data_IF_675347382962
#
_entry.id   IF_675347382962
#
_cell.length_a   1.000
_cell.length_b   1.000
_cell.length_c   1.000
_cell.angle_alpha   90.00
_cell.angle_beta   90.00
_cell.angle_gamma   90.00
#
_symmetry.space_group_name_H-M   'P 1'
#
loop_
_entity.id
_entity.type
_entity.pdbx_description
1 polymer ?
#
# COMPACT_ATOMS: atom_id res chain seq x y z
N UNK A 1 20.76 52.22 85.19
CA UNK A 1 19.45 51.28 84.51
C UNK A 1 20.02 51.54 83.37
N UNK A 2 20.15 50.08 83.06
CA UNK A 2 19.51 49.16 82.24
C UNK A 2 19.51 49.82 80.31
N UNK A 3 20.03 49.24 79.87
CA UNK A 3 20.18 48.90 77.83
C UNK A 3 18.48 49.36 77.49
N UNK A 4 18.89 49.93 75.99
CA UNK A 4 18.82 48.87 75.00
C UNK A 4 18.76 49.75 73.66
N UNK A 5 19.32 49.11 72.13
CA UNK A 5 19.17 49.51 70.77
C UNK A 5 18.16 49.74 69.68
N UNK A 6 18.43 50.59 69.29
CA UNK A 6 17.44 50.80 67.83
C UNK A 6 18.52 50.89 66.72
N UNK A 7 18.11 50.24 65.90
CA UNK A 7 19.43 50.42 64.55
C UNK A 7 19.48 51.71 63.28
N UNK A 8 20.95 52.37 63.18
CA UNK A 8 20.65 53.04 62.05
C UNK A 8 20.01 52.70 61.03
N UNK A 9 19.00 52.69 60.55
CA UNK A 9 18.76 52.86 58.81
C UNK A 9 19.77 52.80 57.52
N UNK A 10 20.62 52.38 57.14
CA UNK A 10 21.38 52.80 56.05
C UNK A 10 20.94 52.87 54.33
N UNK A 11 19.37 53.72 54.79
CA UNK A 11 18.75 53.51 52.98
C UNK A 11 18.74 55.09 53.02
N UNK A 12 18.61 55.67 53.79
CA UNK A 12 18.20 57.32 53.96
C UNK A 12 18.59 58.34 53.10
N UNK A 13 20.07 58.32 53.05
CA UNK A 13 20.99 59.11 52.51
C UNK A 13 21.40 58.73 51.00
N UNK A 14 20.68 58.40 49.98
CA UNK A 14 21.40 58.65 48.19
C UNK A 14 20.33 58.75 47.86
N UNK A 15 19.54 59.25 47.65
CA UNK A 15 18.35 59.51 46.82
C UNK A 15 18.54 60.78 45.91
N UNK A 16 19.19 61.40 45.75
CA UNK A 16 19.19 62.93 45.41
C UNK A 16 20.69 63.19 43.77
N UNK A 17 21.28 61.91 43.99
CA UNK A 17 22.68 61.47 42.69
C UNK A 17 22.21 61.09 41.56
N UNK A 18 20.99 59.81 41.50
CA UNK A 18 20.27 59.90 40.27
C UNK A 18 19.41 60.78 39.58
N UNK A 19 18.67 61.63 40.00
CA UNK A 19 18.18 62.49 39.37
C UNK A 19 18.82 63.65 38.33
N UNK A 20 20.32 63.71 39.18
CA UNK A 20 20.86 65.22 38.55
C UNK A 20 22.11 64.23 37.18
N UNK A 21 22.12 63.18 37.22
CA UNK A 21 22.63 62.23 36.41
C UNK A 21 22.09 61.95 35.22
N UNK A 22 20.26 62.10 35.11
CA UNK A 22 19.88 61.96 34.27
C UNK A 22 19.09 63.29 33.50
N UNK A 23 19.35 64.25 34.23
CA UNK A 23 19.31 66.00 33.18
C UNK A 23 20.54 66.23 32.67
N UNK A 24 21.69 65.71 32.79
CA UNK A 24 22.44 66.32 31.65
C UNK A 24 22.98 65.13 30.63
N UNK A 25 22.05 64.09 30.39
CA UNK A 25 22.09 63.26 29.41
C UNK A 25 20.79 63.27 28.54
N UNK A 26 20.44 64.58 28.07
CA UNK A 26 19.63 65.03 27.27
C UNK A 26 19.36 65.96 26.39
N UNK A 27 20.46 65.83 26.02
CA UNK A 27 21.23 66.26 24.91
C UNK A 27 22.59 66.11 23.88
N UNK A 28 21.81 65.55 22.92
CA UNK A 28 22.37 64.49 21.84
C UNK A 28 22.49 62.93 21.82
N UNK A 29 21.96 61.85 21.75
CA UNK A 29 21.81 60.94 20.67
C UNK A 29 20.29 60.94 20.23
N UNK A 30 20.12 60.78 18.60
CA UNK A 30 19.45 60.57 17.82
C UNK A 30 18.82 59.49 18.18
N UNK A 31 17.37 59.12 18.55
CA UNK A 31 16.91 57.71 18.71
C UNK A 31 16.33 57.47 17.57
N UNK A 32 16.93 57.01 16.41
CA UNK A 32 16.60 56.19 15.75
C UNK A 32 16.78 54.75 14.96
N UNK A 33 16.70 54.49 16.27
CA UNK A 33 16.68 52.56 16.05
C UNK A 33 15.50 51.83 16.76
N UNK A 34 14.19 52.41 16.89
CA UNK A 34 13.43 50.94 17.25
C UNK A 34 11.86 50.95 16.13
N UNK A 35 11.97 51.29 14.65
CA UNK A 35 10.67 50.74 14.04
C UNK A 35 10.78 49.69 13.21
N UNK A 36 11.83 49.07 13.17
CA UNK A 36 11.87 48.03 11.83
C UNK A 36 12.36 46.83 11.93
N UNK A 37 11.63 46.13 13.61
CA UNK A 37 11.82 44.96 14.64
C UNK A 37 10.35 44.35 14.39
N UNK A 38 9.75 44.79 14.22
CA UNK A 38 8.20 44.08 14.03
C UNK A 38 7.83 43.44 12.52
N UNK A 39 8.40 44.17 11.85
CA UNK A 39 8.02 43.98 10.04
C UNK A 39 9.30 42.05 9.78
N UNK A 40 10.52 42.78 10.30
CA UNK A 40 11.80 41.52 10.25
C UNK A 40 10.66 40.17 10.81
N UNK A 41 9.89 40.33 11.68
CA UNK A 41 9.81 39.25 12.56
C UNK A 41 8.21 38.78 12.26
N UNK A 42 7.73 39.36 11.43
CA UNK A 42 6.39 39.30 10.40
C UNK A 42 6.56 38.38 9.31
N UNK A 43 7.73 39.04 8.65
CA UNK A 43 7.98 38.10 7.38
C UNK A 43 9.01 36.96 7.71
N UNK A 44 9.70 37.19 8.17
CA UNK A 44 9.98 35.52 9.23
C UNK A 44 9.12 34.54 9.55
N UNK A 45 8.18 34.96 10.13
CA UNK A 45 6.92 33.88 10.25
C UNK A 45 5.93 33.47 8.89
N UNK A 46 5.65 34.43 8.41
CA UNK A 46 5.61 34.30 6.88
C UNK A 46 6.36 32.78 6.46
N UNK A 47 7.45 33.18 6.38
CA UNK A 47 8.62 32.41 5.34
C UNK A 47 8.97 31.07 5.80
N UNK A 48 8.55 31.07 7.44
CA UNK A 48 8.43 29.71 7.98
C UNK A 48 7.39 28.88 7.76
N UNK A 49 6.32 29.67 7.86
CA UNK A 49 4.64 29.30 7.65
C UNK A 49 4.94 28.49 6.44
N UNK A 50 5.14 29.57 5.07
CA UNK A 50 5.38 29.13 3.45
C UNK A 50 6.26 27.70 3.27
N UNK A 51 7.44 27.68 4.60
CA UNK A 51 8.59 26.69 4.06
C UNK A 51 7.64 25.38 5.22
N UNK A 52 7.31 25.44 5.87
CA UNK A 52 6.27 24.18 6.32
C UNK A 52 5.64 23.63 5.63
N UNK A 53 4.50 24.86 4.90
CA UNK A 53 3.46 23.92 3.79
C UNK A 53 4.22 23.56 2.72
N UNK A 54 5.07 24.14 1.93
CA UNK A 54 6.02 23.45 1.05
C UNK A 54 6.61 22.29 1.17
N UNK A 55 7.12 21.79 2.60
CA UNK A 55 7.44 20.72 2.66
C UNK A 55 6.58 19.31 3.33
N UNK A 56 5.45 19.72 3.63
CA UNK A 56 4.12 19.17 3.73
C UNK A 56 3.77 18.74 2.30
N UNK A 57 3.47 20.08 1.18
CA UNK A 57 2.98 19.47 -0.08
C UNK A 57 3.88 18.98 -0.70
N UNK A 58 5.39 18.78 -0.38
CA UNK A 58 6.60 17.87 -0.96
C UNK A 58 6.13 16.54 -0.22
N UNK A 59 5.98 16.11 0.84
CA UNK A 59 5.90 15.01 1.85
C UNK A 59 4.75 14.02 1.45
N UNK A 60 3.34 14.53 0.88
CA UNK A 60 1.80 14.49 0.45
C UNK A 60 2.27 13.74 -1.16
N UNK A 61 2.77 14.51 -1.77
CA UNK A 61 3.00 14.39 -2.85
C UNK A 61 4.07 13.14 -2.96
N UNK A 62 4.99 13.01 -2.24
CA UNK A 62 5.58 11.76 -2.74
C UNK A 62 4.76 10.66 -1.85
N UNK A 63 4.49 10.72 -0.80
CA UNK A 63 3.42 9.50 0.09
C UNK A 63 2.41 9.34 -1.59
N UNK A 64 2.02 9.68 -2.03
CA UNK A 64 1.04 9.70 -3.30
C UNK A 64 1.80 8.73 -4.29
N UNK A 65 2.90 9.21 -4.99
CA UNK A 65 4.07 8.51 -5.83
C UNK A 65 4.19 6.90 -5.43
N UNK A 66 4.72 6.86 -3.98
CA UNK A 66 4.90 5.47 -3.66
C UNK A 66 3.86 4.72 -3.42
N UNK A 67 2.58 5.19 -3.32
CA UNK A 67 1.26 4.59 -3.67
C UNK A 67 0.92 3.87 -4.90
N UNK A 68 0.66 4.80 -5.99
CA UNK A 68 0.92 4.10 -7.28
C UNK A 68 1.81 3.83 -7.56
N UNK A 69 3.16 3.28 -7.20
CA UNK A 69 4.20 2.66 -7.59
C UNK A 69 4.16 1.48 -6.96
N UNK A 70 3.54 1.25 -5.29
CA UNK A 70 2.59 -0.18 -4.77
C UNK A 70 1.89 -0.57 -5.43
N UNK A 71 0.70 0.29 -5.84
CA UNK A 71 -0.32 -0.39 -6.43
C UNK A 71 0.31 -1.00 -7.81
N UNK A 72 1.09 -0.45 -8.72
CA UNK A 72 1.76 -1.39 -9.86
C UNK A 72 2.08 -2.52 -9.64
N UNK A 73 2.85 -2.43 -8.57
CA UNK A 73 3.72 -4.07 -7.84
C UNK A 73 2.63 -4.78 -7.41
N UNK A 74 1.69 -4.49 -6.65
CA UNK A 74 0.24 -5.44 -6.44
C UNK A 74 -0.37 -6.09 -7.47
N UNK A 75 -0.36 -4.91 -8.63
CA UNK A 75 -1.74 -5.70 -9.39
C UNK A 75 -0.25 -6.67 -10.24
N UNK A 76 0.97 -6.28 -10.74
CA UNK A 76 1.63 -7.43 -11.17
C UNK A 76 1.99 -9.13 -10.32
N UNK A 77 1.93 -8.47 -9.33
CA UNK A 77 1.64 -9.59 -7.79
C UNK A 77 0.66 -10.29 -8.00
N UNK A 78 -0.40 -9.72 -8.30
CA UNK A 78 -1.65 -10.49 -8.38
C UNK A 78 -2.10 -11.06 -9.37
N UNK A 79 -1.54 -10.48 -10.66
CA UNK A 79 -1.12 -11.36 -11.84
C UNK A 79 -0.58 -12.54 -12.02
N UNK A 80 0.18 -12.42 -11.25
CA UNK A 80 1.33 -13.56 -11.43
C UNK A 80 0.58 -14.63 -10.45
N UNK A 81 0.21 -14.66 -9.19
CA UNK A 81 -0.45 -15.65 -8.20
C UNK A 81 -2.04 -16.35 -9.03
N UNK A 82 -2.57 -15.46 -9.87
CA UNK A 82 -3.76 -16.22 -10.59
C UNK A 82 -2.89 -17.01 -11.24
N UNK A 83 -2.12 -16.66 -12.32
CA UNK A 83 -1.66 -17.58 -13.20
C UNK A 83 -0.73 -18.71 -12.62
N UNK A 84 -0.05 -18.39 -11.47
CA UNK A 84 0.26 -19.93 -10.64
C UNK A 84 -1.08 -20.64 -10.04
N UNK A 85 -2.09 -20.13 -9.80
CA UNK A 85 -3.32 -20.81 -8.80
C UNK A 85 -3.94 -21.62 -10.11
N UNK A 86 -4.12 -20.86 -11.68
CA UNK A 86 -4.04 -22.15 -12.85
C UNK A 86 -3.70 -23.15 -12.97
N UNK A 87 -2.01 -22.65 -12.80
CA UNK A 87 -1.05 -23.66 -12.95
C UNK A 87 -1.40 -24.94 -11.99
N UNK A 88 -1.84 -24.75 -11.29
CA UNK A 88 -1.89 -25.39 -9.71
C UNK A 88 -3.16 -26.45 -10.17
N UNK A 89 -4.31 -25.64 -10.79
CA UNK A 89 -5.20 -26.92 -10.88
C UNK A 89 -5.44 -27.25 -11.93
N UNK A 90 -4.26 -26.75 -12.80
CA UNK A 90 -4.10 -27.96 -14.08
C UNK A 90 -3.42 -29.39 -13.86
N UNK A 91 -2.48 -29.23 -12.52
CA UNK A 91 -1.29 -30.47 -12.48
C UNK A 91 -2.53 -30.84 -11.54
N UNK A 92 -3.61 -30.47 -10.37
CA UNK A 92 -4.67 -31.44 -10.20
C UNK A 92 -5.53 -32.27 -11.30
N UNK A 93 -5.81 -31.85 -12.14
CA UNK A 93 -5.96 -32.50 -13.53
C UNK A 93 -5.66 -33.24 -13.90
N UNK A 94 -3.82 -32.67 -13.91
CA UNK A 94 -3.06 -34.21 -14.68
C UNK A 94 -2.95 -35.01 -13.72
N UNK A 95 -2.78 -34.88 -12.50
CA UNK A 95 -2.71 -36.16 -11.57
C UNK A 95 -3.99 -37.26 -11.29
N UNK A 96 -5.03 -36.46 -11.32
CA UNK A 96 -6.70 -37.32 -11.45
C UNK A 96 -6.44 -38.14 -13.29
N UNK A 97 -5.96 -37.60 -14.12
CA UNK A 97 -5.57 -38.65 -15.09
C UNK A 97 -4.89 -39.80 -14.77
N UNK A 98 -3.57 -39.46 -14.30
CA UNK A 98 -2.62 -40.51 -14.38
C UNK A 98 -3.10 -41.36 -13.42
N UNK A 99 -3.75 -40.88 -12.28
CA UNK A 99 -4.41 -41.92 -11.45
C UNK A 99 -5.33 -42.96 -12.20
N UNK A 100 -6.39 -42.03 -13.00
CA UNK A 100 -7.35 -42.99 -13.81
C UNK A 100 -6.32 -43.72 -14.93
N UNK A 101 -5.77 -43.60 -15.36
CA UNK A 101 -5.12 -44.21 -16.00
C UNK A 101 -3.89 -45.44 -15.84
N UNK A 102 -3.65 -44.97 -14.52
CA UNK A 102 -3.29 -46.36 -13.64
C UNK A 102 -3.98 -47.23 -13.20
N UNK A 103 -5.24 -46.79 -13.24
CA UNK A 103 -6.07 -47.60 -12.45
C UNK A 103 -6.57 -48.81 -13.93
N UNK A 104 -6.91 -47.79 -14.95
CA UNK A 104 -6.79 -48.98 -16.30
C UNK A 104 -5.69 -50.24 -16.51
N UNK A 105 -4.34 -49.08 -16.25
CA UNK A 105 -3.13 -49.61 -17.02
C UNK A 105 -3.32 -51.55 -15.87
N UNK A 106 -3.58 -50.85 -14.27
CA UNK A 106 -3.67 -52.41 -13.43
C UNK A 106 -4.40 -53.64 -14.09
N UNK A 107 -5.25 -52.63 -14.04
CA UNK A 107 -6.38 -53.93 -14.76
C UNK A 107 -6.11 -54.76 -16.43
N UNK A 108 -5.55 -54.16 -16.83
CA UNK A 108 -4.82 -54.83 -17.62
C UNK A 108 -3.42 -55.51 -17.67
N UNK A 109 -2.58 -55.30 -16.89
CA UNK A 109 -1.79 -55.99 -16.14
C UNK A 109 -2.42 -57.13 -15.63
N UNK A 110 -3.19 -56.86 -15.30
CA UNK A 110 -4.31 -58.08 -14.22
C UNK A 110 -4.84 -59.03 -14.98
N UNK A 111 -5.08 -58.72 -16.52
CA UNK A 111 -5.82 -59.56 -17.20
C UNK A 111 -4.70 -60.14 -18.31
N UNK A 112 -3.42 -59.93 -18.70
CA UNK A 112 -2.37 -60.28 -19.23
C UNK A 112 -1.92 -61.75 -17.94
N UNK A 113 -1.66 -61.27 -17.06
CA UNK A 113 -1.13 -62.14 -15.75
C UNK A 113 -2.16 -63.83 -16.49
N UNK A 114 -3.45 -63.54 -16.93
CA UNK A 114 -4.68 -64.49 -16.44
C UNK A 114 -4.90 -65.20 -17.61
N UNK A 115 -4.23 -64.32 -18.93
CA UNK A 115 -4.19 -65.55 -20.03
C UNK A 115 -3.44 -66.83 -20.14
N UNK A 116 -2.56 -66.71 -18.75
CA UNK A 116 -1.58 -67.96 -18.65
C UNK A 116 -3.19 -68.91 -17.96
N UNK A 117 -4.37 -68.55 -17.89
CA UNK A 117 -5.62 -69.52 -16.62
C UNK A 117 -6.91 -69.21 -16.86
N UNK A 118 -6.97 -68.82 -18.57
CA UNK A 118 -7.95 -68.15 -19.40
C UNK A 118 -9.13 -68.83 -19.85
N UNK A 119 -9.51 -70.12 -19.47
CA UNK A 119 -10.45 -70.53 -20.29
C UNK A 119 -12.11 -70.48 -19.27
N UNK A 120 -12.04 -70.28 -17.86
CA UNK A 120 -12.49 -70.69 -16.67
C UNK A 120 -13.50 -69.23 -16.66
N UNK A 121 -13.31 -68.22 -16.92
CA UNK A 121 -13.95 -66.93 -16.45
C UNK A 121 -14.73 -66.27 -17.31
N UNK A 122 -15.11 -67.04 -18.65
CA UNK A 122 -16.48 -66.98 -19.56
C UNK A 122 -18.11 -66.45 -19.23
N UNK A 123 -17.91 -66.99 -17.58
CA UNK A 123 -19.34 -67.51 -17.20
C UNK A 123 -19.74 -66.48 -16.07
N UNK A 124 -19.23 -65.27 -15.86
CA UNK A 124 -19.62 -64.74 -14.70
C UNK A 124 -20.17 -62.75 -15.25
N UNK A 125 -21.58 -62.54 -15.73
CA UNK A 125 -21.81 -61.54 -15.93
C UNK A 125 -21.54 -60.46 -15.38
N UNK A 126 -21.74 -59.10 -16.47
CA UNK A 126 -20.97 -58.19 -15.99
C UNK A 126 -21.90 -57.00 -14.90
N UNK A 127 -21.21 -56.43 -13.77
CA UNK A 127 -21.76 -55.51 -13.26
C UNK A 127 -22.01 -53.79 -14.08
N UNK A 128 -23.17 -53.48 -13.51
CA UNK A 128 -23.71 -52.06 -13.76
C UNK A 128 -22.77 -51.02 -13.45
N UNK A 129 -22.44 -49.67 -14.04
CA UNK A 129 -21.10 -48.64 -14.62
C UNK A 129 -22.62 -47.39 -12.65
N UNK A 130 -20.85 -47.24 -12.35
CA UNK A 130 -21.36 -46.22 -11.24
C UNK A 130 -22.06 -45.08 -12.01
N UNK A 131 -23.00 -44.74 -11.50
CA UNK A 131 -23.52 -43.04 -11.70
C UNK A 131 -22.50 -42.00 -11.18
N UNK A 132 -22.41 -41.32 -12.11
CA UNK A 132 -21.76 -40.00 -12.35
C UNK A 132 -22.36 -39.02 -11.38
N UNK A 133 -21.40 -38.76 -10.03
CA UNK A 133 -21.53 -37.57 -9.19
C UNK A 133 -21.36 -35.88 -9.97
N UNK A 134 -22.02 -34.99 -9.09
CA UNK A 134 -22.16 -33.60 -10.58
C UNK A 134 -21.15 -33.01 -9.97
N UNK A 135 -20.72 -31.98 -10.69
CA UNK A 135 -19.51 -31.32 -10.93
C UNK A 135 -19.43 -30.73 -9.73
N UNK A 136 -18.16 -30.52 -8.77
CA UNK A 136 -18.01 -29.68 -7.34
C UNK A 136 -17.77 -28.43 -7.93
N UNK A 137 -18.72 -27.36 -8.31
CA UNK A 137 -18.99 -26.09 -8.63
C UNK A 137 -18.83 -25.58 -7.24
N UNK A 138 -17.27 -25.26 -6.97
CA UNK A 138 -16.54 -24.40 -5.90
C UNK A 138 -15.20 -23.88 -5.74
N UNK A 139 -14.88 -23.62 -6.89
CA UNK A 139 -13.27 -22.75 -7.21
C UNK A 139 -13.21 -21.62 -7.29
N UNK A 140 -14.61 -20.90 -7.65
CA UNK A 140 -14.39 -19.53 -8.81
C UNK A 140 -14.44 -18.60 -7.81
N UNK A 141 -14.63 -18.68 -6.27
CA UNK A 141 -14.97 -17.55 -5.66
C UNK A 141 -14.07 -16.58 -5.26
N UNK A 142 -12.70 -16.83 -4.79
CA UNK A 142 -11.65 -16.57 -5.07
C UNK A 142 -10.73 -15.54 -5.81
N UNK A 143 -10.97 -15.75 -7.17
CA UNK A 143 -10.41 -15.60 -8.52
C UNK A 143 -11.48 -14.25 -8.55
N UNK A 144 -12.90 -14.10 -7.86
CA UNK A 144 -14.10 -13.09 -8.07
C UNK A 144 -13.28 -11.81 -7.76
N UNK A 145 -12.76 -11.62 -6.37
CA UNK A 145 -12.40 -10.67 -5.51
C UNK A 145 -11.21 -10.04 -5.88
N UNK A 146 -10.20 -10.86 -6.25
CA UNK A 146 -8.73 -10.62 -6.45
C UNK A 146 -9.23 -9.84 -8.11
N UNK A 147 -9.77 -10.39 -9.10
CA UNK A 147 -10.14 -9.78 -10.01
C UNK A 147 -10.72 -8.72 -10.21
N UNK A 148 -11.69 -8.48 -8.91
CA UNK A 148 -12.66 -7.48 -9.40
C UNK A 148 -11.35 -6.14 -8.34
N UNK A 149 -10.34 -6.30 -7.82
CA UNK A 149 -9.76 -5.93 -7.39
C UNK A 149 -8.56 -5.21 -8.14
N UNK A 150 -8.05 -6.29 -9.34
CA UNK A 150 -7.16 -5.87 -10.19
C UNK A 150 -7.75 -5.19 -11.73
N UNK A 151 -9.22 -5.42 -11.65
CA UNK A 151 -9.80 -4.21 -13.09
C UNK A 151 -9.91 -3.07 -12.28
N UNK A 152 -10.76 -2.43 -11.00
CA UNK A 152 -10.27 -1.30 -10.51
C UNK A 152 -8.96 -0.37 -10.23
N UNK A 153 -8.08 -1.70 -9.95
CA UNK A 153 -6.30 -1.01 -10.29
C UNK A 153 -6.39 -0.49 -11.51
N UNK A 154 -6.21 -1.47 -12.17
CA UNK A 154 -5.92 -1.34 -13.62
C UNK A 154 -5.97 -0.33 -14.56
N UNK A 155 -8.05 0.16 -13.72
CA UNK A 155 -8.32 1.56 -14.65
C UNK A 155 -7.75 2.55 -14.21
N UNK A 156 -7.37 2.50 -12.81
CA UNK A 156 -6.84 4.15 -12.59
C UNK A 156 -5.02 3.63 -12.50
N UNK A 157 -4.65 2.93 -13.14
CA UNK A 157 -3.07 2.93 -13.51
C UNK A 157 -2.81 3.36 -14.75
N UNK A 158 -3.51 3.73 -15.50
CA UNK A 158 -3.06 4.13 -16.67
C UNK A 158 -3.34 5.85 -16.59
N UNK A 159 -4.14 6.42 -15.59
CA UNK A 159 -4.22 7.64 -14.92
C UNK A 159 -3.23 8.34 -14.40
N UNK A 160 -2.73 7.53 -14.11
CA UNK A 160 -1.19 7.50 -13.16
C UNK A 160 0.11 7.82 -14.46
N UNK A 161 -0.08 6.56 -15.41
CA UNK A 161 0.97 6.60 -16.16
C UNK A 161 1.24 7.89 -17.06
N UNK A 162 -0.31 8.55 -17.23
CA UNK A 162 -0.47 9.94 -18.21
C UNK A 162 0.11 11.24 -17.47
N UNK A 163 0.11 10.75 -16.14
CA UNK A 163 0.45 11.81 -14.57
C UNK A 163 1.64 11.43 -14.71
N UNK A 164 2.75 12.18 -15.53
CA UNK A 164 4.05 11.75 -15.35
C UNK A 164 4.86 12.15 -14.18
N UNK A 165 5.85 11.92 -13.47
CA UNK A 165 6.42 12.25 -11.78
C UNK A 165 6.86 13.36 -12.11
N UNK A 166 7.51 14.45 -13.57
CA UNK A 166 8.25 15.32 -13.84
C UNK A 166 7.25 16.72 -13.80
N UNK A 167 6.04 16.30 -14.29
CA UNK A 167 5.04 17.29 -14.49
C UNK A 167 4.55 17.62 -12.73
N UNK A 168 4.27 16.71 -12.22
CA UNK A 168 3.95 17.02 -10.72
C UNK A 168 5.13 17.79 -10.14
N UNK A 169 5.94 17.64 -10.12
CA UNK A 169 7.54 18.05 -9.78
C UNK A 169 7.59 19.97 -10.37
N UNK A 170 6.92 19.79 -11.23
CA UNK A 170 6.86 20.97 -12.34
C UNK A 170 6.16 22.26 -11.39
N UNK A 171 4.98 21.10 -11.47
CA UNK A 171 3.63 22.03 -10.61
C UNK A 171 3.88 22.37 -8.90
N UNK A 172 4.73 21.84 -8.29
CA UNK A 172 5.47 22.67 -6.94
C UNK A 172 6.04 23.05 -6.96
N UNK A 173 7.08 23.90 -8.25
CA UNK A 173 8.03 24.50 -8.54
C UNK A 173 7.11 26.13 -9.03
N UNK A 174 6.21 25.72 -9.78
CA UNK A 174 5.05 27.22 -10.01
C UNK A 174 4.59 27.70 -8.58
N UNK A 175 4.11 27.06 -8.05
CA UNK A 175 3.22 27.73 -6.67
C UNK A 175 4.23 28.54 -6.16
N UNK A 176 5.56 28.36 -6.32
CA UNK A 176 6.24 29.67 -5.52
C UNK A 176 6.60 30.61 -6.22
N UNK A 177 6.62 30.59 -8.05
CA UNK A 177 7.15 31.15 -8.62
C UNK A 177 6.10 32.46 -9.59
N UNK A 178 4.70 32.33 -8.96
CA UNK A 178 3.73 33.30 -9.30
C UNK A 178 3.67 34.86 -8.60
N UNK A 179 4.23 35.73 -9.23
CA UNK A 179 3.65 37.20 -9.88
C UNK A 179 2.50 36.73 -10.68
N UNK A 180 1.45 36.56 -10.07
CA UNK A 180 -0.35 36.29 -10.94
C UNK A 180 -0.33 37.92 -11.26
N UNK A 181 -0.89 37.94 -12.73
CA UNK A 181 -1.54 39.15 -13.66
C UNK A 181 -2.65 39.70 -12.55
N UNK A 182 -2.69 40.75 -12.93
CA UNK A 182 -3.99 41.26 -12.30
C UNK A 182 -5.97 40.43 -12.85
N UNK A 183 -6.22 40.12 -11.46
CA UNK A 183 -7.68 39.67 -11.71
C UNK A 183 -8.46 40.15 -10.24
N UNK A 184 -8.88 41.40 -10.66
CA UNK A 184 -9.36 42.28 -9.16
C UNK A 184 -10.52 40.82 -8.98
N UNK A 185 -10.70 40.09 -8.01
CA UNK A 185 -12.01 39.22 -7.66
C UNK A 185 -12.30 39.95 -6.04
N UNK A 186 -13.66 40.30 -6.19
CA UNK A 186 -14.36 40.91 -4.79
C UNK A 186 -13.60 40.22 -3.56
N UNK A 187 -13.23 41.26 -2.52
CA UNK A 187 -13.23 41.02 -1.37
C UNK A 187 -14.30 40.64 0.01
N UNK A 188 -14.24 39.36 -0.13
CA UNK A 188 -15.29 38.53 0.85
C UNK A 188 -14.11 38.54 2.22
N UNK A 189 -14.16 38.72 2.98
CA UNK A 189 -14.03 38.67 4.35
C UNK A 189 -12.67 37.82 4.83
N UNK A 190 -12.02 37.33 3.69
CA UNK A 190 -10.70 36.67 4.43
C UNK A 190 -9.60 36.79 3.79
N UNK A 191 -8.88 37.38 3.63
CA UNK A 191 -7.29 37.54 2.77
C UNK A 191 -6.76 36.48 3.23
N UNK A 192 -6.74 35.38 2.80
CA UNK A 192 -6.05 33.91 2.87
C UNK A 192 -4.71 34.72 1.60
N UNK A 193 -3.83 34.43 2.11
CA UNK A 193 -2.53 34.51 1.46
C UNK A 193 -2.57 33.28 0.12
N UNK A 194 -2.69 33.88 -1.33
CA UNK A 194 -3.27 33.02 -2.30
C UNK A 194 -2.17 31.58 -2.46
N UNK A 195 -0.95 31.83 -2.33
CA UNK A 195 0.30 31.02 -2.55
C UNK A 195 -0.40 29.80 -1.24
N UNK A 196 -0.40 29.93 0.20
CA UNK A 196 -0.67 29.24 1.30
C UNK A 196 -2.22 27.92 0.83
N UNK A 197 -3.11 29.03 -0.22
CA UNK A 197 -4.32 28.22 -0.44
C UNK A 197 -3.95 27.30 -1.14
N UNK A 198 -2.75 27.47 -2.51
CA UNK A 198 -2.66 26.71 -3.44
C UNK A 198 -1.87 25.72 -2.86
N UNK A 199 -1.01 25.52 -1.69
CA UNK A 199 -0.21 24.64 -1.08
C UNK A 199 -1.31 24.08 -0.44
N UNK A 200 -2.39 24.10 0.60
CA UNK A 200 -3.46 23.52 0.86
C UNK A 200 -4.25 22.50 0.19
N UNK A 201 -4.77 23.11 -1.21
CA UNK A 201 -5.84 22.40 -2.03
C UNK A 201 -4.66 21.45 -2.57
N UNK A 202 -3.09 21.59 -2.83
CA UNK A 202 -2.63 20.70 -3.51
C UNK A 202 -2.60 19.65 -2.72
N UNK A 203 -2.27 19.61 -1.12
CA UNK A 203 -1.77 18.17 -0.31
C UNK A 203 -3.60 17.78 0.29
N UNK A 204 -4.69 18.67 0.26
CA UNK A 204 -5.98 17.88 -0.22
C UNK A 204 -6.08 17.13 -1.15
N UNK A 205 -5.51 17.76 -2.28
CA UNK A 205 -5.89 16.61 -3.43
C UNK A 205 -4.76 15.39 -3.73
N UNK A 206 -3.86 15.27 -3.04
CA UNK A 206 -2.86 14.71 -2.46
C UNK A 206 -3.16 13.35 -1.52
N UNK A 207 -3.97 14.35 -0.79
CA UNK A 207 -4.00 13.10 0.63
C UNK A 207 -5.63 12.71 0.21
N UNK A 208 -6.18 13.16 -0.93
CA UNK A 208 -7.19 12.44 -1.67
C UNK A 208 -7.35 10.92 -2.57
N UNK A 209 -5.93 11.17 -3.37
CA UNK A 209 -5.06 10.33 -3.58
C UNK A 209 -4.71 9.54 -3.04
N UNK A 210 -3.78 9.95 -2.13
CA UNK A 210 -3.32 8.89 -0.73
C UNK A 210 -4.47 7.47 -0.24
N UNK A 211 -5.99 8.69 -0.02
CA UNK A 211 -6.97 7.65 0.44
C UNK A 211 -7.52 6.67 -0.60
N UNK A 212 -7.36 6.87 -1.96
CA UNK A 212 -8.12 6.26 -3.04
C UNK A 212 -7.51 5.07 -3.27
N UNK A 213 -6.11 5.43 -3.33
CA UNK A 213 -5.33 4.38 -3.82
C UNK A 213 -4.30 3.53 -2.64
N UNK A 214 -4.63 3.74 -0.78
CA UNK A 214 -4.51 2.97 -0.09
C UNK A 214 -6.15 2.25 0.02
N UNK A 215 -6.97 2.67 -0.39
CA UNK A 215 -8.63 1.89 -0.71
C UNK A 215 -8.25 0.90 -1.84
N UNK A 216 -7.38 0.89 -3.14
CA UNK A 216 -7.45 -0.10 -4.03
C UNK A 216 -6.22 -0.75 -3.55
N UNK A 217 -4.76 -0.37 -2.50
CA UNK A 217 -4.31 -1.37 -2.24
C UNK A 217 -4.86 -2.40 -1.30
N UNK A 218 -5.28 -1.83 -0.40
CA UNK A 218 -6.16 -2.80 0.37
C UNK A 218 -7.05 -3.79 -0.16
N UNK A 219 -7.43 -3.29 -1.07
CA UNK A 219 -8.49 -4.51 -1.82
C UNK A 219 -7.84 -5.52 -2.69
N UNK A 220 -6.43 -5.03 -3.48
CA UNK A 220 -5.59 -5.63 -3.65
C UNK A 220 -5.27 -6.95 -2.64
N UNK A 221 -4.57 -6.44 -0.96
CA UNK A 221 -3.79 -7.19 -0.53
C UNK A 221 -5.06 -8.31 0.09
N UNK A 222 -6.15 -8.10 0.24
CA UNK A 222 -7.56 -8.86 0.72
C UNK A 222 -7.41 -10.13 -0.28
N UNK A 223 -7.57 -9.32 -1.85
CA UNK A 223 -8.21 -10.32 -2.86
C UNK A 223 -7.01 -11.32 -2.88
N UNK A 224 -5.02 -11.04 -2.83
CA UNK A 224 -3.87 -11.98 -2.81
C UNK A 224 -4.05 -12.57 -1.47
N UNK A 225 -4.38 -12.26 -0.39
CA UNK A 225 -4.61 -13.02 0.89
C UNK A 225 -5.46 -14.18 0.92
N UNK A 226 -6.84 -13.96 0.18
CA UNK A 226 -7.59 -15.29 -0.25
C UNK A 226 -7.05 -15.92 -1.19
N UNK A 227 -6.90 -15.52 -2.63
CA UNK A 227 -5.65 -16.33 -3.25
C UNK A 227 -4.96 -17.05 -2.80
N UNK A 228 -4.03 -17.12 -1.92
CA UNK A 228 -2.65 -17.66 -1.45
C UNK A 228 -3.38 -18.69 -0.35
N UNK A 229 -4.58 -18.55 0.31
CA UNK A 229 -5.29 -19.38 0.97
C UNK A 229 -5.95 -20.05 0.01
N UNK A 230 -6.34 -19.78 -1.22
CA UNK A 230 -6.41 -21.11 -1.48
C UNK A 230 -5.96 -22.34 -2.74
N UNK A 231 -4.64 -21.60 -2.74
CA UNK A 231 -4.24 -21.83 -3.28
C UNK A 231 -2.77 -23.02 -2.47
N UNK A 232 -2.56 -22.68 -1.08
CA UNK A 232 -2.57 -23.26 -0.39
C UNK A 232 -3.02 -24.73 0.38
N UNK A 233 -4.43 -24.69 0.05
CA UNK A 233 -5.32 -25.82 0.56
C UNK A 233 -5.34 -27.04 -1.10
N UNK A 234 -5.12 -26.23 -2.23
CA UNK A 234 -4.60 -27.00 -3.26
C UNK A 234 -3.48 -27.36 -3.26
N UNK A 235 -2.50 -27.14 -2.81
CA UNK A 235 -1.27 -27.86 -2.90
C UNK A 235 -0.73 -28.69 -1.78
N UNK A 236 -1.51 -28.60 -0.58
CA UNK A 236 -1.91 -29.73 0.18
C UNK A 236 -2.44 -30.94 -0.91
N UNK A 237 -3.40 -30.81 -1.35
CA UNK A 237 -4.55 -31.77 -2.11
C UNK A 237 -3.13 -32.27 -2.64
N UNK A 238 -2.66 -31.34 -3.83
CA UNK A 238 -1.49 -32.12 -4.87
C UNK A 238 -0.75 -32.71 -4.17
N UNK A 239 -0.18 -32.75 -3.21
CA UNK A 239 1.22 -33.07 -2.79
C UNK A 239 0.52 -34.57 -1.98
N UNK A 240 -0.71 -34.60 -1.36
CA UNK A 240 -0.92 -36.03 -0.80
C UNK A 240 -1.56 -36.61 -2.23
N UNK A 241 -1.76 -36.14 -3.71
CA UNK A 241 -2.17 -36.98 -4.87
C UNK A 241 -0.57 -37.19 -5.78
N UNK A 242 0.50 -36.53 -5.55
CA UNK A 242 1.04 -36.95 -6.36
C UNK A 242 2.07 -37.81 -5.45
N UNK A 243 2.35 -37.48 -4.12
CA UNK A 243 3.11 -39.08 -3.28
C UNK A 243 1.94 -40.50 -3.78
N UNK A 244 0.57 -40.56 -3.69
CA UNK A 244 -0.05 -41.85 -4.03
C UNK A 244 -0.30 -42.12 -6.13
N UNK A 245 0.14 -41.11 -6.42
CA UNK A 245 0.27 -41.31 -7.64
C UNK A 245 1.98 -41.90 -8.12
N UNK A 246 2.75 -41.36 -7.26
CA UNK A 246 4.10 -42.12 -7.75
C UNK A 246 4.29 -42.98 -7.08
N UNK A 247 4.00 -43.81 -5.65
CA UNK A 247 3.43 -44.81 -5.55
C UNK A 247 2.97 -45.99 -6.47
N UNK A 248 2.24 -45.72 -7.00
CA UNK A 248 1.36 -46.05 -7.94
C UNK A 248 2.05 -46.61 -9.19
N UNK A 249 2.39 -45.33 -9.47
CA UNK A 249 3.33 -45.93 -10.73
C UNK A 249 4.46 -46.59 -10.68
N UNK A 250 5.34 -46.59 -9.49
CA UNK A 250 6.50 -47.18 -9.04
C UNK A 250 6.12 -48.96 -9.27
N UNK A 251 4.81 -48.87 -8.41
CA UNK A 251 4.10 -50.63 -8.59
C UNK A 251 4.15 -51.34 -9.60
N UNK A 252 3.08 -50.11 -10.40
CA UNK A 252 2.51 -51.16 -11.59
C UNK A 252 3.77 -51.10 -12.66
N UNK A 253 4.77 -50.05 -12.52
CA UNK A 253 6.05 -50.53 -13.67
C UNK A 253 6.89 -51.74 -13.20
N UNK A 254 6.62 -51.82 -11.38
CA UNK A 254 7.40 -53.46 -11.36
C UNK A 254 6.76 -54.70 -11.47
N UNK A 255 5.29 -54.56 -11.92
CA UNK A 255 4.45 -55.20 -12.56
C UNK A 255 5.05 -55.81 -14.06
N UNK A 256 4.76 -54.69 -14.51
CA UNK A 256 5.47 -54.65 -15.78
C UNK A 256 6.50 -55.06 -16.23
N UNK A 257 7.64 -55.13 -15.46
CA UNK A 257 8.55 -55.76 -15.84
C UNK A 257 8.89 -57.10 -15.39
N UNK A 258 7.98 -57.59 -14.55
CA UNK A 258 7.68 -59.18 -14.17
C UNK A 258 6.67 -59.60 -15.12
N UNK A 259 6.04 -59.14 -16.22
CA UNK A 259 5.23 -59.81 -17.06
C UNK A 259 6.27 -60.03 -18.59
#
# INVERSE_FOLDING_TARGET
MTTRAGGVNPFDDDDDAWMRRRADKLEDDDDEEEFEAPRTRQEELRQEVLRRQRAMAQSTGRSAGLIADSEKVGVETAQELIRQGEALRRTEKTLDKMDGDLTISQRHISSIKSVFGGLANYFRSKPEPPKAEPPVEDTARGNARLQEALDKSKETQSQYEDCHPVLRKQEMADIGSETMPGGAAKVDGSKKNPVLQAYHQKMDNDLEDIGMGLGRLKGLALGLQMEIGEQDEVIDRLTSRVDKVDTRVRSTNQQVRKL
#
